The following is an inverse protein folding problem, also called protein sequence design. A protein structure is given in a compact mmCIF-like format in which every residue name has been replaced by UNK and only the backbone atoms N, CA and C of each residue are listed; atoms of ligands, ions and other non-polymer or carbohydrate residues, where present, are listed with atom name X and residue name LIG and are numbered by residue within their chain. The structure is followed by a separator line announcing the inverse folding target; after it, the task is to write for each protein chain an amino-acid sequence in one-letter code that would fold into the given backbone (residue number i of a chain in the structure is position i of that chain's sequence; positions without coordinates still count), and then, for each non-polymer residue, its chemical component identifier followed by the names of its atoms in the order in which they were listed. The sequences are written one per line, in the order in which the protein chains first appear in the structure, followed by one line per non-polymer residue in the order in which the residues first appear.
data_IF_639512112843
#
_entry.id   IF_639512112843
#
_cell.length_a   1.000
_cell.length_b   1.000
_cell.length_c   1.000
_cell.angle_alpha   90.00
_cell.angle_beta   90.00
_cell.angle_gamma   90.00
#
_symmetry.space_group_name_H-M   'P 1'
#
loop_
_entity.id
_entity.type
_entity.pdbx_description
1 polymer ?
#
# COMPACT_ATOMS: atom_id res chain seq x y z
N UNK A 1 -5.81 14.70 16.74
CA UNK A 1 -4.41 14.73 15.80
C UNK A 1 -4.59 14.04 14.47
N UNK A 2 -4.94 14.08 13.69
CA UNK A 2 -4.79 13.13 12.19
C UNK A 2 -3.89 12.20 12.40
N UNK A 3 -4.13 10.95 12.80
CA UNK A 3 -3.28 9.73 13.10
C UNK A 3 -3.13 9.55 11.41
N UNK A 4 -1.68 8.53 11.21
CA UNK A 4 -1.34 8.32 9.76
C UNK A 4 -2.12 7.27 9.27
N UNK A 5 -3.16 7.84 8.17
CA UNK A 5 -4.09 6.77 7.86
C UNK A 5 -3.77 5.94 6.04
N UNK A 6 -2.48 4.66 7.20
CA UNK A 6 -2.07 4.05 5.24
C UNK A 6 -3.34 3.79 5.07
N UNK A 7 -4.29 3.13 5.30
CA UNK A 7 -4.88 2.69 4.25
C UNK A 7 -5.61 3.63 3.39
N UNK A 8 -5.52 5.12 3.53
CA UNK A 8 -6.03 5.97 2.25
C UNK A 8 -5.11 6.62 2.05
N UNK A 9 -3.95 6.82 2.40
CA UNK A 9 -2.79 7.78 1.68
C UNK A 9 -2.37 7.06 1.09
N UNK A 10 -1.87 8.14 -0.76
CA UNK A 10 -1.26 8.09 -1.55
C UNK A 10 0.12 8.90 -1.66
N UNK A 11 1.31 7.70 -1.35
CA UNK A 11 2.58 8.49 -1.55
C UNK A 11 2.62 9.44 -3.01
N UNK A 12 2.10 9.20 -4.21
CA UNK A 12 2.14 9.94 -5.31
C UNK A 12 1.74 11.17 -5.21
N UNK A 13 1.09 11.63 -4.98
CA UNK A 13 0.64 12.90 -4.86
C UNK A 13 0.16 13.80 -3.63
N UNK A 14 0.13 12.66 -2.46
CA UNK A 14 0.31 13.13 -0.83
C UNK A 14 -0.97 13.03 -0.25
N UNK A 15 -2.27 12.74 -1.04
CA UNK A 15 -3.59 12.96 -0.79
C UNK A 15 -4.45 11.79 -0.32
N UNK A 16 -4.89 11.72 0.60
CA UNK A 16 -6.00 10.91 1.60
C UNK A 16 -6.95 10.99 0.92
N UNK A 17 -7.63 9.16 0.32
CA UNK A 17 -8.90 8.86 -0.21
C UNK A 17 -9.49 7.75 0.17
N UNK A 18 -10.44 8.46 1.45
CA UNK A 18 -11.42 7.06 1.77
C UNK A 18 -11.67 5.95 0.92
N UNK A 19 -11.46 5.07 1.59
CA UNK A 19 -11.80 3.44 1.04
C UNK A 19 -12.48 2.68 1.61
N UNK A 20 -13.03 1.82 1.09
CA UNK A 20 -14.12 1.11 1.74
C UNK A 20 -13.62 -0.74 2.04
N UNK A 21 -14.19 -1.00 2.99
CA UNK A 21 -13.17 -2.16 3.45
C UNK A 21 -13.52 -3.69 2.34
N UNK A 22 -14.46 -3.15 1.27
CA UNK A 22 -14.35 -4.29 0.24
C UNK A 22 -13.20 -3.52 -0.92
N UNK A 23 -12.94 -2.49 -0.75
CA UNK A 23 -11.49 -1.87 -1.85
C UNK A 23 -10.56 -2.35 -1.91
N UNK A 24 -10.19 -3.76 -1.89
CA UNK A 24 -9.15 -4.36 -1.30
C UNK A 24 -7.86 -3.92 -2.50
N UNK A 25 -8.02 -3.07 -3.10
CA UNK A 25 -6.90 -3.06 -4.68
C UNK A 25 -6.77 -1.16 -4.75
N UNK A 26 -5.57 -1.09 -5.14
CA UNK A 26 -5.51 0.62 -4.80
C UNK A 26 -4.78 0.31 -6.87
N UNK A 27 -5.34 1.29 -7.23
CA UNK A 27 -5.11 1.38 -8.71
C UNK A 27 -4.61 3.21 -9.04
N UNK A 28 -3.23 3.13 -9.31
CA UNK A 28 -2.40 4.23 -9.55
C UNK A 28 -1.89 4.74 -10.35
N UNK A 29 -2.86 4.75 -11.95
CA UNK A 29 -2.82 5.12 -13.20
C UNK A 29 -2.50 3.94 -13.86
N UNK A 30 -3.31 2.83 -13.46
CA UNK A 30 -2.92 1.43 -14.18
C UNK A 30 -1.68 0.54 -13.34
N UNK A 31 -1.25 1.17 -12.13
CA UNK A 31 -0.23 0.14 -10.77
C UNK A 31 -1.02 -0.24 -10.45
N UNK A 32 -1.51 -1.49 -10.06
CA UNK A 32 -2.55 -2.35 -8.98
C UNK A 32 -1.84 -2.52 -8.06
N UNK A 33 -1.64 -1.99 -6.85
CA UNK A 33 -1.74 -2.49 -5.57
C UNK A 33 -2.46 -2.91 -4.86
N UNK A 34 -1.94 -4.45 -3.62
CA UNK A 34 -2.51 -4.81 -2.52
C UNK A 34 -2.99 -3.60 -1.58
N UNK A 35 -4.38 -3.82 -1.37
CA UNK A 35 -4.10 -2.64 0.09
C UNK A 35 -2.87 -2.49 0.74
N UNK A 36 -3.67 -3.39 1.65
CA UNK A 36 -2.87 -4.19 2.95
C UNK A 36 -1.30 -4.09 3.03
N UNK A 37 -0.73 -4.28 1.71
CA UNK A 37 0.78 -4.77 1.22
C UNK A 37 1.03 -3.10 1.46
N UNK A 38 -0.11 -2.28 0.60
CA UNK A 38 0.99 -1.15 0.49
C UNK A 38 0.70 -0.41 1.52
N UNK A 39 -0.52 -0.32 2.79
CA UNK A 39 -0.42 0.37 4.22
C UNK A 39 1.00 -0.64 4.64
N UNK A 40 1.17 -1.57 4.65
CA UNK A 40 2.53 -1.92 5.64
C UNK A 40 3.66 -1.19 4.87
N UNK A 41 3.73 -1.20 3.48
CA UNK A 41 4.93 -0.67 3.20
C UNK A 41 5.11 0.70 3.41
N UNK A 42 3.70 1.82 3.31
CA UNK A 42 4.17 3.20 4.01
C UNK A 42 4.19 3.03 5.52
N UNK A 43 3.58 2.39 6.34
CA UNK A 43 4.05 2.22 7.85
C UNK A 43 5.42 1.69 8.16
N UNK A 44 6.15 1.00 7.41
CA UNK A 44 7.39 0.65 7.15
C UNK A 44 8.25 2.07 6.89
N UNK A 45 7.86 2.95 6.21
CA UNK A 45 8.18 4.44 5.80
C UNK A 45 7.74 5.73 6.66
N UNK A 46 7.34 5.22 8.18
CA UNK A 46 6.88 6.59 8.76
C UNK A 46 8.02 7.50 8.69
N UNK A 47 7.78 8.77 9.14
CA UNK A 47 8.41 9.66 9.69
C UNK A 47 9.28 9.60 11.32
N UNK A 48 10.16 10.22 11.30
CA UNK A 48 10.67 10.02 12.77
C UNK A 48 9.52 10.44 13.77
N UNK A 49 8.77 11.44 13.27
CA UNK A 49 7.90 11.89 14.89
C UNK A 49 6.42 11.03 14.32
N UNK A 50 6.67 9.57 13.50
CA UNK A 50 5.47 9.04 13.82
C UNK A 50 3.94 9.55 13.28
N UNK A 51 4.24 10.89 12.39
CA UNK A 51 2.73 11.28 12.41
C UNK A 51 2.40 11.68 10.91
N UNK A 52 3.33 11.38 9.85
CA UNK A 52 3.32 11.29 8.38
C UNK A 52 4.13 10.24 8.04
N UNK A 53 3.72 9.91 6.45
CA UNK A 53 4.90 8.93 5.92
C UNK A 53 6.18 9.93 5.53
N UNK A 54 7.18 9.09 5.25
CA UNK A 54 8.24 9.73 4.88
C UNK A 54 8.52 9.83 2.98
N UNK A 55 7.84 10.75 2.67
CA UNK A 55 7.47 10.43 0.77
C UNK A 55 8.74 10.24 0.12
N UNK A 56 10.39 10.77 0.69
CA UNK A 56 11.53 10.43 0.06
C UNK A 56 11.43 9.19 -0.01
N UNK A 57 11.53 8.48 1.41
CA UNK A 57 11.85 6.90 1.97
C UNK A 57 10.68 6.28 0.63
N UNK A 58 9.62 6.60 0.78
CA UNK A 58 8.15 5.46 -0.10
C UNK A 58 8.65 5.86 -1.52
N UNK A 59 9.25 7.10 -2.22
CA UNK A 59 9.44 7.18 -3.25
C UNK A 59 10.97 6.26 -3.79
N UNK A 60 12.44 6.82 -3.08
CA UNK A 60 13.09 5.92 -3.17
C UNK A 60 13.04 4.19 -2.88
N UNK A 61 11.78 3.57 -2.25
CA UNK A 61 11.96 1.90 -2.03
C UNK A 61 10.64 1.44 -2.73
N UNK A 62 9.96 2.41 -3.55
CA UNK A 62 8.86 2.23 -4.17
C UNK A 62 9.01 0.87 -5.57
N UNK A 63 10.01 1.27 -5.98
CA UNK A 63 10.41 0.27 -7.64
C UNK A 63 10.54 -1.29 -6.70
N UNK A 64 11.60 -1.24 -5.84
CA UNK A 64 11.91 -2.79 -5.17
C UNK A 64 10.38 -3.08 -4.46
N UNK A 65 9.83 -2.70 -3.59
CA UNK A 65 8.60 -2.68 -3.06
C UNK A 65 7.47 -3.48 -4.04
N UNK A 66 7.67 -2.70 -5.18
CA UNK A 66 6.29 -3.10 -6.63
C UNK A 66 6.86 -4.35 -7.20
N UNK A 67 8.00 -4.60 -7.60
CA UNK A 67 8.40 -5.72 -8.09
C UNK A 67 8.09 -7.08 -6.90
N UNK A 68 8.68 -7.25 -5.71
CA UNK A 68 8.30 -8.08 -4.62
C UNK A 68 7.14 -8.41 -4.63
N UNK A 69 6.23 -7.05 -4.40
CA UNK A 69 4.29 -7.57 -4.09
C UNK A 69 4.04 -8.15 -4.97
N UNK A 70 4.55 -7.70 -6.26
CA UNK A 70 3.87 -8.74 -7.87
C UNK A 70 4.48 -10.07 -8.00
N UNK A 71 5.80 -10.21 -7.57
CA UNK A 71 6.39 -11.68 -7.58
C UNK A 71 4.65 -12.27 -6.29
N UNK A 72 4.80 -12.08 -5.39
CA UNK A 72 4.50 -12.52 -3.72
C UNK A 72 2.32 -12.56 -4.03
N UNK A 73 1.70 -11.43 -5.05
CA UNK A 73 0.85 -12.11 -5.63
C UNK A 73 0.56 -12.83 -6.50
N UNK A 74 2.16 -12.95 -7.21
CA UNK A 74 1.80 -14.14 -8.26
C UNK A 74 1.62 -15.42 -7.48
N UNK A 75 2.58 -15.56 -6.58
CA UNK A 75 2.69 -16.86 -6.01
C UNK A 75 1.38 -17.20 -4.82
N UNK A 76 0.52 -16.57 -4.44
CA UNK A 76 -0.64 -16.12 -3.80
C UNK A 76 -1.72 -16.83 -4.38
N UNK A 77 -1.58 -16.27 -5.66
CA UNK A 77 -2.61 -16.41 -6.68
C UNK A 77 -3.29 -17.77 -7.08
N UNK A 78 -4.48 -18.20 -7.13
CA UNK A 78 -5.04 -19.43 -6.98
C UNK A 78 -5.03 -20.70 -5.64
N UNK A 79 -4.64 -19.69 -4.61
CA UNK A 79 -4.54 -20.17 -3.29
C UNK A 79 -5.92 -19.82 -2.28
N UNK A 80 -6.78 -20.96 -2.00
CA UNK A 80 -8.32 -20.89 -2.09
C UNK A 80 -8.34 -20.55 -0.47
N UNK A 81 -7.65 -19.97 0.25
CA UNK A 81 -7.74 -19.59 1.85
C UNK A 81 -7.40 -17.86 1.88
N UNK A 82 -7.80 -17.58 0.48
CA UNK A 82 -6.84 -15.85 0.27
C UNK A 82 -8.07 -15.03 0.43
N UNK A 83 -9.34 -15.50 0.02
CA UNK A 83 -10.08 -14.72 -0.45
C UNK A 83 -10.45 -13.15 0.36
N UNK A 84 -10.39 -13.36 1.49
CA UNK A 84 -10.58 -12.13 2.62
C UNK A 84 -9.23 -10.77 2.16
N UNK A 85 -8.01 -11.42 1.35
CA UNK A 85 -7.25 -10.07 0.54
C UNK A 85 -7.13 -9.96 -0.57
N UNK A 86 -8.32 -10.57 -1.35
CA UNK A 86 -8.52 -10.38 -2.84
C UNK A 86 -7.79 -10.78 -3.52
N UNK A 87 -7.00 -11.84 -3.50
CA UNK A 87 -5.33 -12.54 -4.59
C UNK A 87 -6.19 -13.78 -4.63
#
# INVERSE_FOLDING_TARGET
TSEAKASQFNHFDGTYTKKTLSQRWNDFNGIKIQRDMYSAFLIMNISDALKSFDIDKCNGRFENFYRLHNLEVDRLTGKKNLSSIAI
#
